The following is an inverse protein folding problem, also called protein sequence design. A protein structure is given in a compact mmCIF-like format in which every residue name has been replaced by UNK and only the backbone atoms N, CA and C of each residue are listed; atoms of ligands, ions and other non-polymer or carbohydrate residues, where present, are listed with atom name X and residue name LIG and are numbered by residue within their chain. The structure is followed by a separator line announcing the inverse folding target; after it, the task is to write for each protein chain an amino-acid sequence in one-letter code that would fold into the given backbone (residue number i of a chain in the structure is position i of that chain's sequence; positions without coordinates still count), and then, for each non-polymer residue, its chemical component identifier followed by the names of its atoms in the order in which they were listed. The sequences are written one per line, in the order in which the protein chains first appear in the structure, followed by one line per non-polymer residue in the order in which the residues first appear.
data_IF_927318037028
#
_entry.id   IF_927318037028
#
_cell.length_a   1.000
_cell.length_b   1.000
_cell.length_c   1.000
_cell.angle_alpha   90.00
_cell.angle_beta   90.00
_cell.angle_gamma   90.00
#
_symmetry.space_group_name_H-M   'P 1'
#
loop_
_entity.id
_entity.type
_entity.pdbx_description
1 polymer ?
#
# COMPACT_ATOMS: atom_id res chain seq x y z
N UNK A 1 8.82 3.81 -7.32
CA UNK A 1 8.56 2.67 -7.13
C UNK A 1 9.04 2.69 -5.38
N UNK A 2 7.92 2.11 -4.45
CA UNK A 2 8.15 1.98 -2.82
C UNK A 2 7.63 0.52 -2.25
N UNK A 3 8.68 0.20 -2.17
CA UNK A 3 8.73 -1.91 -1.62
C UNK A 3 9.91 -1.74 -0.92
N UNK A 4 9.75 -2.76 0.02
CA UNK A 4 10.78 -3.34 0.73
C UNK A 4 10.71 -2.29 2.25
N UNK A 5 10.14 -1.33 2.57
CA UNK A 5 10.02 -0.37 3.25
C UNK A 5 9.10 -0.74 4.96
N UNK A 6 9.70 -0.74 5.65
CA UNK A 6 9.08 -0.85 7.14
C UNK A 6 8.49 0.45 7.58
N UNK A 7 8.92 1.38 7.45
CA UNK A 7 8.45 2.46 7.22
C UNK A 7 8.71 3.89 6.12
N UNK A 8 7.82 4.30 6.00
CA UNK A 8 7.35 5.83 5.20
C UNK A 8 8.04 7.01 5.65
N UNK A 9 9.25 7.37 5.37
CA UNK A 9 10.07 8.74 5.98
C UNK A 9 9.67 9.92 5.29
N UNK A 10 9.62 10.83 5.98
CA UNK A 10 9.58 12.19 5.04
C UNK A 10 10.60 12.57 3.68
N UNK A 11 11.41 11.59 3.76
CA UNK A 11 12.29 11.74 2.69
C UNK A 11 11.44 10.72 1.46
N UNK A 12 11.07 9.48 1.55
CA UNK A 12 10.41 8.84 0.69
C UNK A 12 8.94 9.92 0.37
N UNK A 13 8.35 10.18 1.10
CA UNK A 13 7.07 11.06 0.76
C UNK A 13 7.54 12.01 -0.66
N UNK A 14 8.29 12.79 0.11
CA UNK A 14 9.16 13.93 -0.35
C UNK A 14 9.53 13.15 -2.29
N UNK A 15 10.11 12.14 -1.97
CA UNK A 15 10.41 11.52 -3.17
C UNK A 15 8.92 10.79 -4.40
N UNK A 16 8.30 10.43 -3.71
CA UNK A 16 6.75 10.10 -4.24
C UNK A 16 6.15 11.20 -4.53
N UNK A 17 6.55 12.66 -3.95
CA UNK A 17 5.49 13.39 -4.31
C UNK A 17 5.13 13.70 -6.02
N UNK A 18 3.99 14.20 -6.14
CA UNK A 18 3.37 14.54 -7.38
C UNK A 18 3.55 13.47 -8.69
N UNK A 19 3.58 11.93 -8.06
CA UNK A 19 3.45 10.86 -8.88
C UNK A 19 1.97 10.41 -9.46
N UNK A 20 1.91 10.47 -11.11
CA UNK A 20 0.84 10.01 -11.74
C UNK A 20 0.56 8.69 -11.09
N UNK A 21 1.74 7.81 -10.68
CA UNK A 21 1.55 6.30 -10.11
C UNK A 21 2.63 5.86 -9.15
N UNK A 22 1.69 5.32 -7.87
CA UNK A 22 2.41 4.88 -7.41
C UNK A 22 2.25 3.22 -6.94
N UNK A 23 3.82 3.14 -6.72
CA UNK A 23 3.57 1.39 -6.59
C UNK A 23 4.31 1.13 -5.02
N UNK A 24 3.39 0.85 -4.04
CA UNK A 24 3.17 1.04 -2.59
C UNK A 24 2.94 -0.24 -2.34
N UNK A 25 4.22 -0.69 -1.25
CA UNK A 25 4.30 -1.94 -0.44
C UNK A 25 2.90 -1.46 0.46
N UNK A 26 2.37 -3.40 0.55
CA UNK A 26 0.71 -3.38 1.76
C UNK A 26 1.19 -4.91 1.99
N UNK A 27 2.13 -4.97 2.86
CA UNK A 27 2.95 -6.74 3.01
C UNK A 27 2.13 -7.30 3.79
N UNK A 28 1.32 -6.66 4.95
CA UNK A 28 0.13 -7.44 5.93
C UNK A 28 -0.71 -6.95 6.52
N UNK A 29 -1.55 -7.89 6.58
CA UNK A 29 -2.81 -7.06 7.55
C UNK A 29 -2.36 -7.62 9.28
N UNK A 30 -2.08 -6.64 9.62
CA UNK A 30 -1.68 -6.89 11.45
C UNK A 30 -2.21 -8.37 12.41
N UNK A 31 -3.78 -8.68 11.68
CA UNK A 31 -4.23 -9.21 12.93
C UNK A 31 -3.68 -10.70 12.59
N UNK A 32 -3.80 -11.00 11.00
CA UNK A 32 -3.32 -12.06 10.19
C UNK A 32 -1.88 -12.41 10.89
N UNK A 33 -0.89 -11.49 10.52
CA UNK A 33 0.54 -12.14 11.21
C UNK A 33 0.22 -12.02 12.60
N UNK A 34 -0.24 -11.53 13.64
CA UNK A 34 0.14 -11.75 14.64
C UNK A 34 -1.17 -12.88 15.04
N UNK A 35 -1.76 -13.56 14.92
CA UNK A 35 -2.31 -14.87 14.41
C UNK A 35 -2.16 -16.12 14.16
N UNK A 36 -0.81 -15.90 12.78
CA UNK A 36 -0.75 -16.41 11.51
C UNK A 36 1.07 -17.25 12.70
N UNK A 37 1.45 -18.22 11.88
CA UNK A 37 2.30 -19.73 12.21
C UNK A 37 3.34 -19.41 12.76
N UNK A 38 3.69 -17.63 12.25
CA UNK A 38 5.43 -17.32 12.02
C UNK A 38 6.01 -17.17 13.26
N UNK A 39 7.20 -18.07 14.00
CA UNK A 39 7.40 -17.41 15.21
C UNK A 39 7.67 -16.32 14.98
N UNK A 40 7.27 -15.73 17.09
CA UNK A 40 7.71 -14.22 17.62
C UNK A 40 8.54 -13.46 17.10
N UNK A 41 10.23 -13.94 16.96
CA UNK A 41 11.13 -13.36 16.43
C UNK A 41 10.89 -12.68 14.82
N UNK A 42 9.84 -13.22 14.15
CA UNK A 42 9.53 -13.21 12.69
C UNK A 42 8.31 -12.08 12.85
N UNK A 43 7.16 -12.34 13.73
CA UNK A 43 6.04 -11.55 13.51
C UNK A 43 6.92 -10.23 14.22
N UNK A 44 7.53 -9.78 14.69
CA UNK A 44 8.38 -8.96 16.18
C UNK A 44 9.37 -8.45 14.17
N UNK A 45 9.86 -8.37 13.54
CA UNK A 45 10.67 -8.11 12.53
C UNK A 45 9.53 -7.20 11.61
N UNK A 46 9.04 -8.37 11.17
CA UNK A 46 7.79 -7.58 9.86
C UNK A 46 7.33 -6.25 10.84
N UNK A 47 6.32 -6.32 12.07
CA UNK A 47 6.09 -5.33 12.37
C UNK A 47 6.83 -4.09 12.78
N UNK A 48 8.06 -4.58 12.88
CA UNK A 48 9.15 -3.45 13.05
C UNK A 48 8.89 -2.19 12.02
N UNK A 49 10.12 -1.46 12.32
CA UNK A 49 10.10 0.00 11.32
C UNK A 49 11.54 -0.44 10.25
N UNK A 50 11.93 -1.56 10.54
CA UNK A 50 13.16 -2.03 9.42
C UNK A 50 12.29 -3.25 8.78
N UNK A 51 11.06 -3.87 8.97
CA UNK A 51 10.50 -4.88 8.38
C UNK A 51 9.98 -4.52 7.57
N UNK A 52 8.50 -4.79 7.54
CA UNK A 52 7.44 -4.59 6.24
C UNK A 52 6.53 -3.49 6.42
N UNK A 53 5.95 -2.80 5.46
CA UNK A 53 4.72 -1.67 5.84
C UNK A 53 3.54 -2.96 5.87
N UNK A 54 2.74 -2.00 6.73
CA UNK A 54 1.37 -3.08 6.94
C UNK A 54 0.52 -2.24 5.88
N UNK A 55 -0.74 -2.91 6.02
CA UNK A 55 -1.66 -1.94 5.22
C UNK A 55 -2.16 -1.05 5.54
N UNK A 56 -2.53 -0.87 6.71
CA UNK A 56 -2.80 0.58 7.81
C UNK A 56 -1.64 1.09 7.14
N UNK A 57 -0.40 1.12 7.43
CA UNK A 57 0.98 2.07 7.39
C UNK A 57 0.73 2.57 6.09
N UNK A 58 0.73 1.88 4.96
CA UNK A 58 0.03 2.36 3.51
C UNK A 58 -0.71 2.89 3.36
N UNK A 59 -2.23 2.90 4.33
CA UNK A 59 -2.80 4.04 3.67
C UNK A 59 -2.70 5.17 4.68
N UNK A 60 -1.90 5.44 5.84
CA UNK A 60 -1.74 6.24 6.41
C UNK A 60 -0.68 7.12 5.26
N UNK A 61 0.49 6.66 4.74
CA UNK A 61 1.65 6.86 4.10
C UNK A 61 0.61 7.68 2.76
N UNK A 62 -0.06 6.66 2.35
CA UNK A 62 -0.86 7.47 1.04
C UNK A 62 -2.26 8.21 1.15
N UNK A 63 -2.40 8.73 2.36
CA UNK A 63 -3.08 9.96 2.65
C UNK A 63 -2.67 10.96 2.78
N UNK A 64 -1.36 11.16 3.12
CA UNK A 64 -0.55 12.24 3.10
C UNK A 64 0.09 12.60 1.43
N UNK A 65 0.45 11.41 1.08
CA UNK A 65 0.71 11.21 -0.26
C UNK A 65 -0.25 11.68 -1.34
N UNK A 66 -1.34 11.49 -1.46
CA UNK A 66 -2.46 11.53 -2.26
C UNK A 66 -2.96 13.04 -2.54
N UNK A 67 -1.99 13.19 -3.98
CA UNK A 67 -2.24 14.62 -4.62
C UNK A 67 -3.22 14.86 -5.55
N UNK A 68 -4.01 15.68 -6.13
CA UNK A 68 -4.98 16.06 -6.97
C UNK A 68 -4.28 15.33 -8.65
N UNK A 69 -2.92 14.82 -8.39
CA UNK A 69 -2.37 14.43 -9.50
C UNK A 69 -1.83 12.91 -9.75
N UNK A 70 -2.18 12.07 -8.74
CA UNK A 70 -1.92 10.54 -8.27
C UNK A 70 -3.28 10.05 -8.76
N UNK A 71 -3.13 9.36 -9.61
CA UNK A 71 -4.03 8.77 -10.51
C UNK A 71 -4.34 7.31 -10.20
N UNK A 72 -3.45 6.02 -10.08
CA UNK A 72 -3.55 4.76 -9.42
C UNK A 72 -2.35 5.00 -8.52
N UNK A 73 -2.47 3.93 -7.85
CA UNK A 73 -1.61 2.77 -6.54
C UNK A 73 -1.72 1.71 -6.95
N UNK A 74 -0.68 1.06 -6.68
CA UNK A 74 -0.47 -0.57 -6.96
C UNK A 74 -0.12 -0.80 -6.00
N UNK A 75 -1.05 -1.37 -4.94
CA UNK A 75 -0.26 -2.69 -3.48
C UNK A 75 0.33 -3.52 -4.50
N UNK A 76 1.59 -3.63 -3.85
CA UNK A 76 2.63 -4.53 -4.15
C UNK A 76 2.85 -5.37 -2.60
N UNK A 77 3.66 -6.43 -3.13
CA UNK A 77 4.79 -7.08 -2.22
C UNK A 77 4.05 -7.63 -0.98
N UNK A 78 2.35 -8.42 -1.37
CA UNK A 78 1.24 -8.67 -0.69
C UNK A 78 2.42 -10.28 -0.17
N UNK A 79 2.65 -10.04 1.61
CA UNK A 79 2.82 -11.28 2.15
C UNK A 79 1.16 -12.61 1.94
N UNK A 80 2.00 -13.88 1.18
CA UNK A 80 1.15 -14.41 1.15
C UNK A 80 0.36 -15.47 1.92
N UNK A 81 0.80 -16.02 3.21
CA UNK A 81 0.09 -15.74 4.47
C UNK A 81 -0.32 -15.29 5.30
N UNK A 82 -0.24 -13.67 5.19
CA UNK A 82 -0.43 -13.25 6.33
C UNK A 82 -1.54 -11.77 5.39
N UNK A 83 -1.86 -11.69 4.18
CA UNK A 83 -2.49 -10.66 3.77
C UNK A 83 -3.67 -11.20 2.27
N UNK A 84 -4.24 -10.26 1.85
CA UNK A 84 -4.72 -10.56 0.66
C UNK A 84 -5.25 -9.25 0.06
N UNK A 85 -4.85 -9.27 -1.38
CA UNK A 85 -5.67 -8.28 -2.28
C UNK A 85 -6.62 -7.70 -1.80
N UNK A 86 -7.69 -7.95 -1.60
CA UNK A 86 -9.05 -7.33 -1.26
C UNK A 86 -9.30 -6.72 0.44
N UNK A 87 -8.40 -7.56 1.06
CA UNK A 87 -8.17 -6.87 2.68
C UNK A 87 -7.02 -6.02 2.68
N UNK A 88 -6.58 -5.71 1.62
CA UNK A 88 -5.21 -4.44 1.62
C UNK A 88 -5.90 -3.25 1.53
N UNK A 89 -6.51 -3.44 -0.02
CA UNK A 89 -7.59 -2.62 -0.66
C UNK A 89 -8.57 -1.95 0.30
N UNK A 90 -9.53 -2.96 1.23
CA UNK A 90 -10.29 -2.51 1.81
C UNK A 90 -9.23 -1.73 2.84
N UNK A 91 -8.30 -2.10 3.33
CA UNK A 91 -8.26 -1.56 5.34
C UNK A 91 -6.96 -0.56 4.66
N UNK A 92 -6.74 -0.34 3.54
CA UNK A 92 -6.16 1.07 2.66
C UNK A 92 -6.80 2.28 2.86
N UNK A 93 -7.94 1.74 2.33
CA UNK A 93 -9.21 2.54 2.13
C UNK A 93 -9.53 3.22 3.25
N UNK A 94 -10.22 2.09 3.83
CA UNK A 94 -10.55 2.88 5.52
C UNK A 94 -9.82 3.46 6.36
N UNK A 95 -8.48 3.29 6.02
CA UNK A 95 -7.22 4.13 6.99
C UNK A 95 -7.46 5.36 6.23
N UNK A 96 -7.55 5.72 5.16
CA UNK A 96 -7.34 7.05 4.18
C UNK A 96 -8.89 7.60 4.45
N UNK A 97 -9.86 6.79 4.21
CA UNK A 97 -11.22 8.07 4.57
C UNK A 97 -11.33 7.87 6.66
N UNK A 98 -10.37 7.63 7.28
CA UNK A 98 -10.22 7.58 9.00
C UNK A 98 -9.45 8.64 8.77
N UNK A 99 -8.35 9.35 7.96
CA UNK A 99 -7.79 10.64 7.84
C UNK A 99 -7.97 11.48 7.01
N UNK A 100 -9.69 11.76 6.40
CA UNK A 100 -10.36 12.67 5.84
C UNK A 100 -9.77 12.31 4.54
N UNK A 101 -9.48 11.37 3.95
CA UNK A 101 -9.04 11.43 2.90
C UNK A 101 -10.03 10.91 1.45
N UNK A 102 -11.16 10.90 1.43
CA UNK A 102 -12.31 10.58 0.09
C UNK A 102 -11.86 10.55 -1.17
N UNK A 103 -12.41 9.19 -1.62
CA UNK A 103 -11.57 8.88 -3.14
C UNK A 103 -13.03 8.73 -4.10
N UNK A 104 -13.01 8.73 -5.01
CA UNK A 104 -13.68 7.61 -6.39
C UNK A 104 -13.27 6.97 -7.14
N UNK A 105 -13.06 5.69 -7.08
CA UNK A 105 -12.29 4.97 -8.06
C UNK A 105 -12.17 5.76 -10.08
N UNK A 106 -13.25 6.34 -9.96
CA UNK A 106 -12.96 7.36 -11.20
C UNK A 106 -11.68 8.51 -11.25
N UNK A 107 -11.37 8.79 -9.81
CA UNK A 107 -10.16 10.24 -9.51
C UNK A 107 -9.18 9.22 -9.63
N UNK A 108 -8.97 8.43 -8.56
CA UNK A 108 -7.85 7.44 -8.06
C UNK A 108 -8.45 6.10 -7.62
N UNK A 109 -7.40 5.30 -8.29
CA UNK A 109 -8.11 4.16 -8.12
C UNK A 109 -6.51 2.79 -7.17
N UNK A 110 -6.95 2.20 -6.19
CA UNK A 110 -6.24 1.38 -6.03
C UNK A 110 -5.94 0.04 -7.12
N UNK A 111 -4.70 -0.01 -7.21
CA UNK A 111 -5.04 -1.16 -8.16
C UNK A 111 -4.73 -2.53 -7.78
N UNK A 112 -4.80 -3.92 -8.46
CA UNK A 112 -4.06 -5.11 -7.95
C UNK A 112 -2.85 -5.42 -8.55
N UNK A 113 -1.69 -6.00 -7.87
CA UNK A 113 -0.48 -6.84 -8.19
C UNK A 113 -0.73 -8.32 -7.30
N UNK A 114 -0.22 -8.80 -8.72
CA UNK A 114 -0.16 -10.84 -8.42
C UNK A 114 1.32 -11.00 -8.12
N UNK A 115 1.31 -12.40 -7.03
CA UNK A 115 2.54 -13.19 -6.85
C UNK A 115 2.68 -14.35 -8.44
N UNK A 116 1.80 -14.64 -8.78
CA UNK A 116 1.72 -15.35 -9.82
C UNK A 116 1.36 -15.39 -11.57
N UNK A 117 1.39 -14.11 -11.64
CA UNK A 117 0.99 -13.70 -13.25
C UNK A 117 1.84 -11.92 -12.82
N UNK A 118 2.07 -11.52 -14.37
CA UNK A 118 2.22 -10.20 -14.55
C UNK A 118 0.94 -9.41 -14.29
N UNK A 119 0.92 -8.07 -13.76
CA UNK A 119 0.04 -7.12 -13.79
C UNK A 119 -0.32 -6.57 -15.16
N UNK A 120 -1.58 -6.72 -15.64
CA UNK A 120 -1.85 -6.65 -17.36
C UNK A 120 -1.50 -4.79 -17.24
N UNK A 121 -1.65 -4.71 -18.49
CA UNK A 121 -0.71 -3.37 -18.79
C UNK A 121 -2.15 -2.25 -18.80
N UNK A 122 -1.70 -1.24 -18.12
CA UNK A 122 -2.80 0.07 -17.78
C UNK A 122 -2.42 1.38 -18.47
N UNK A 123 -3.60 1.55 -19.24
CA UNK A 123 -3.15 2.94 -20.09
C UNK A 123 -3.46 4.20 -19.14
N UNK A 124 -2.52 5.19 -18.93
CA UNK A 124 -2.93 6.38 -18.17
C UNK A 124 -3.37 7.49 -19.19
N UNK A 125 -4.85 8.04 -19.11
CA UNK A 125 -5.15 9.21 -19.85
C UNK A 125 -4.72 10.41 -19.00
N UNK A 126 -3.97 10.88 -20.17
CA UNK A 126 -3.87 12.36 -18.90
C UNK A 126 -4.94 13.12 -19.40
N UNK A 127 -5.43 14.09 -18.11
CA UNK A 127 -6.38 15.07 -18.19
C UNK A 127 -5.65 15.78 -19.16
N UNK A 128 -6.99 16.00 -20.17
CA UNK A 128 -6.71 17.28 -21.29
C UNK A 128 -6.81 18.58 -20.39
#
# INVERSE_FOLDING_TARGET
MATDLGYVSDKVKRALDRSDVLVLEANHDIELLRMGRYPWNTKRRILGDMGHLSNNSAGDALSELLTGDTKRTYLAHLSLDHNMMDLAKMTVRDTMEDRGCFFKDSEFKLCDTYYDRSTPWDELRSKK
#
